data_IF_986694657738
#
_entry.id   IF_986694657738
#
_cell.length_a   1.000
_cell.length_b   1.000
_cell.length_c   1.000
_cell.angle_alpha   90.00
_cell.angle_beta   90.00
_cell.angle_gamma   90.00
#
_symmetry.space_group_name_H-M   'P 1'
#
loop_
_entity.id
_entity.type
_entity.pdbx_description
1 polymer ?
#
# COMPACT_ATOMS: atom_id res chain seq x y z
N UNK A 1 4.37 -11.32 -13.62
CA UNK A 1 3.26 -11.86 -14.38
C UNK A 1 2.17 -13.04 -14.12
N UNK A 2 2.07 -12.74 -12.35
CA UNK A 2 1.02 -13.69 -11.80
C UNK A 2 0.56 -13.12 -10.49
N UNK A 3 -0.03 -11.48 -10.61
CA UNK A 3 -0.94 -10.73 -9.46
C UNK A 3 -1.61 -11.22 -8.65
N UNK A 4 -2.37 -12.21 -9.31
CA UNK A 4 -3.31 -13.13 -8.92
C UNK A 4 -3.49 -13.58 -7.35
N UNK A 5 -2.23 -13.99 -7.06
CA UNK A 5 -1.97 -14.73 -6.05
C UNK A 5 -1.16 -13.83 -4.67
N UNK A 6 -1.02 -12.54 -5.23
CA UNK A 6 0.42 -11.48 -4.41
C UNK A 6 -0.23 -11.53 -2.74
N UNK A 7 1.11 -11.60 -1.89
CA UNK A 7 0.88 -11.60 -0.82
C UNK A 7 -0.14 -10.19 -0.54
N UNK A 8 0.35 -8.89 -1.58
CA UNK A 8 -0.16 -7.54 -1.28
C UNK A 8 -1.97 -7.54 -1.60
N UNK A 9 -2.89 -8.54 -2.80
CA UNK A 9 -3.95 -8.84 -2.48
C UNK A 9 -4.43 -9.64 -1.26
N UNK A 10 -3.86 -10.29 -0.92
CA UNK A 10 -4.38 -10.91 0.49
C UNK A 10 -4.26 -9.73 1.95
N UNK A 11 -3.38 -8.87 1.89
CA UNK A 11 -3.90 -7.85 2.82
C UNK A 11 -4.47 -6.87 2.40
N UNK A 12 -4.91 -6.81 0.94
CA UNK A 12 -6.16 -5.38 0.49
C UNK A 12 -7.27 -6.51 1.23
N UNK A 13 -7.71 -7.35 0.67
CA UNK A 13 -8.69 -8.74 1.64
C UNK A 13 -8.81 -8.05 2.75
N UNK A 14 -7.57 -8.85 3.89
CA UNK A 14 -7.94 -8.93 5.51
C UNK A 14 -8.09 -7.28 5.55
N UNK A 15 -7.81 -6.16 5.05
CA UNK A 15 -7.97 -4.83 5.66
C UNK A 15 -9.62 -4.97 5.39
N UNK A 16 -10.27 -5.36 3.85
CA UNK A 16 -11.36 -4.68 3.38
C UNK A 16 -12.89 -5.70 4.38
N UNK A 17 -12.03 -7.12 4.88
CA UNK A 17 -13.09 -7.52 5.73
C UNK A 17 -12.98 -7.21 7.19
N UNK A 18 -11.85 -6.42 7.58
CA UNK A 18 -11.95 -6.05 9.02
C UNK A 18 -12.76 -4.28 8.81
N UNK A 19 -13.06 -4.04 7.96
CA UNK A 19 -13.90 -3.04 7.46
C UNK A 19 -13.18 -1.80 7.16
N UNK A 20 -12.03 -1.61 7.02
CA UNK A 20 -11.19 -0.54 6.35
C UNK A 20 -11.39 0.01 5.40
N UNK A 21 -11.24 1.17 4.63
CA UNK A 21 -11.60 1.61 3.32
C UNK A 21 -10.37 1.68 3.02
N UNK A 22 -10.03 0.71 1.85
CA UNK A 22 -8.74 0.55 1.33
C UNK A 22 -8.61 1.00 -0.13
N UNK A 23 -7.73 1.88 -0.36
CA UNK A 23 -6.83 2.40 -2.01
C UNK A 23 -5.94 1.52 -1.70
N UNK A 24 -5.38 1.50 -3.23
CA UNK A 24 -4.38 0.62 -3.57
C UNK A 24 -3.35 2.11 -4.75
N UNK A 25 -1.56 1.63 -4.52
CA UNK A 25 -1.31 2.72 -5.25
C UNK A 25 -0.17 1.21 -5.94
N UNK A 26 0.06 1.00 -6.94
CA UNK A 26 1.35 0.09 -7.89
C UNK A 26 2.09 1.34 -8.89
N UNK A 27 2.82 1.81 -9.08
CA UNK A 27 3.76 1.85 -10.52
C UNK A 27 3.22 1.30 -11.32
N UNK A 28 3.43 0.03 -11.33
CA UNK A 28 3.76 -1.08 -12.66
C UNK A 28 2.36 -1.69 -12.58
N UNK A 29 1.01 -1.67 -11.63
CA UNK A 29 0.10 -2.45 -11.96
C UNK A 29 -1.34 -1.38 -11.64
N UNK A 30 -1.66 -0.59 -12.83
CA UNK A 30 -2.36 0.54 -12.71
C UNK A 30 -4.19 0.02 -12.44
N UNK A 31 -4.62 -0.92 -13.10
CA UNK A 31 -5.87 -1.83 -12.20
C UNK A 31 -5.26 -3.16 -11.67
N UNK A 32 -6.23 -3.42 -10.78
CA UNK A 32 -6.76 -5.17 -10.23
C UNK A 32 -7.45 -5.46 -10.87
N UNK A 33 -7.34 -6.28 -12.13
CA UNK A 33 -9.10 -7.03 -12.60
C UNK A 33 -9.59 -7.71 -11.71
N UNK A 34 -10.39 -8.73 -11.96
CA UNK A 34 -11.31 -9.40 -11.09
C UNK A 34 -10.45 -10.70 -11.76
N UNK A 35 -10.47 -11.47 -10.71
CA UNK A 35 -9.76 -12.96 -10.09
C UNK A 35 -10.52 -13.11 -9.49
N UNK A 36 -10.71 -15.00 -10.06
CA UNK A 36 -10.89 -16.26 -9.38
C UNK A 36 -11.39 -15.68 -7.88
N UNK A 37 -10.45 -15.68 -7.03
CA UNK A 37 -9.88 -15.57 -6.04
C UNK A 37 -10.63 -13.87 -5.15
N UNK A 38 -10.25 -13.10 -5.80
CA UNK A 38 -10.87 -11.46 -5.24
C UNK A 38 -11.10 -10.82 -6.48
N UNK A 39 -12.78 -10.28 -6.18
CA UNK A 39 -13.40 -8.84 -7.18
C UNK A 39 -13.15 -7.85 -6.91
N UNK A 40 -11.65 -7.61 -6.89
CA UNK A 40 -11.53 -5.69 -6.68
C UNK A 40 -11.26 -5.15 -7.89
N UNK A 41 -12.36 -4.66 -8.03
CA UNK A 41 -12.34 -3.88 -9.10
C UNK A 41 -11.78 -1.98 -8.79
N UNK A 42 -10.44 -2.51 -8.32
CA UNK A 42 -9.68 -0.99 -7.68
C UNK A 42 -8.82 -0.42 -8.84
N UNK A 43 -8.82 0.57 -9.45
CA UNK A 43 -7.73 1.73 -9.73
C UNK A 43 -6.40 2.12 -9.00
N UNK A 44 -5.02 2.14 -9.58
CA UNK A 44 -4.06 2.49 -8.80
C UNK A 44 -3.96 4.13 -8.52
N UNK A 45 -4.55 4.35 -7.10
CA UNK A 45 -4.37 6.08 -6.89
C UNK A 45 -3.15 6.69 -6.89
N UNK A 46 -3.09 7.80 -7.48
CA UNK A 46 -2.03 8.69 -7.59
C UNK A 46 -1.04 9.09 -6.31
N UNK A 47 0.12 8.55 -5.91
CA UNK A 47 0.80 9.11 -4.74
C UNK A 47 0.75 10.57 -4.78
N UNK A 48 0.37 11.61 -4.17
CA UNK A 48 0.83 13.05 -4.01
C UNK A 48 0.17 13.45 -2.61
N UNK A 49 1.25 14.36 -2.56
CA UNK A 49 1.43 14.70 -0.55
C UNK A 49 -0.24 15.12 -0.25
N UNK A 50 -1.19 15.35 -0.63
CA UNK A 50 -2.35 15.40 -0.80
C UNK A 50 -3.21 14.07 -0.59
N UNK A 51 -2.81 13.33 -1.42
CA UNK A 51 -3.12 11.65 -1.11
C UNK A 51 -3.07 11.34 0.25
N UNK A 52 -1.50 10.86 0.55
CA UNK A 52 -0.87 10.35 1.60
C UNK A 52 -1.60 11.12 3.11
N UNK A 53 -1.90 12.24 2.99
CA UNK A 53 -2.10 13.33 4.59
C UNK A 53 -3.90 12.51 4.37
N UNK A 54 -4.50 11.83 3.82
CA UNK A 54 -5.94 12.14 4.19
C UNK A 54 -6.00 10.30 4.22
N UNK A 55 -4.61 9.38 4.18
CA UNK A 55 -4.99 7.91 4.37
C UNK A 55 -4.29 7.53 6.30
N UNK A 56 -4.95 7.17 7.46
CA UNK A 56 -5.06 6.84 8.74
C UNK A 56 -3.32 6.36 8.84
N UNK A 57 -2.95 5.05 7.71
CA UNK A 57 -2.30 4.51 7.92
C UNK A 57 -1.64 4.17 5.91
N UNK A 58 -0.70 4.03 5.93
CA UNK A 58 -0.30 3.99 4.78
C UNK A 58 0.59 2.28 5.13
N UNK A 59 0.22 1.54 4.18
CA UNK A 59 0.85 -0.52 4.29
C UNK A 59 2.05 -0.32 3.42
N UNK A 60 2.88 -0.62 3.41
CA UNK A 60 4.05 -1.02 2.34
C UNK A 60 3.98 -2.76 2.27
N UNK A 61 3.58 -2.88 1.46
CA UNK A 61 3.22 -4.60 0.96
C UNK A 61 4.04 -5.04 -0.56
N UNK A 62 4.71 -4.21 -0.83
CA UNK A 62 6.13 -4.54 -2.17
C UNK A 62 6.89 -3.18 -1.55
N UNK A 63 8.06 -3.57 -1.86
CA UNK A 63 9.64 -2.33 -1.97
C UNK A 63 9.82 -2.45 -2.99
N UNK A 64 9.18 -0.99 -3.62
CA UNK A 64 9.48 -0.76 -4.85
C UNK A 64 10.52 0.22 -4.98
N UNK A 65 11.73 0.17 -5.67
CA UNK A 65 12.57 1.21 -5.74
C UNK A 65 12.29 2.33 -6.55
N UNK A 66 11.23 2.14 -7.32
CA UNK A 66 10.73 3.42 -7.48
C UNK A 66 10.40 4.80 -6.83
N UNK A 67 10.29 4.27 -5.34
CA UNK A 67 9.12 5.17 -4.61
C UNK A 67 10.58 5.68 -3.44
N UNK A 68 9.82 7.53 -3.01
CA UNK A 68 10.43 8.17 -2.32
C UNK A 68 10.46 7.59 -1.00
N UNK A 69 10.93 6.74 -0.53
CA UNK A 69 10.30 6.16 0.77
C UNK A 69 10.23 7.61 2.17
N UNK A 70 11.69 8.23 1.87
CA UNK A 70 11.39 9.68 2.63
C UNK A 70 10.76 10.72 2.61
N UNK A 71 9.97 10.87 0.98
CA UNK A 71 9.08 11.68 0.72
C UNK A 71 7.72 11.11 1.75
N UNK A 72 7.80 9.48 1.12
CA UNK A 72 6.39 9.43 1.87
C UNK A 72 6.14 9.23 3.56
N UNK A 73 7.55 9.14 4.09
CA UNK A 73 7.35 8.97 5.69
C UNK A 73 7.60 10.12 5.77
N UNK A 74 7.53 11.75 5.23
CA UNK A 74 6.90 13.44 5.90
C UNK A 74 5.95 13.05 5.50
N UNK A 75 5.02 12.74 5.08
CA UNK A 75 3.81 12.84 4.37
C UNK A 75 2.71 12.27 4.74
N UNK A 76 3.29 10.90 5.60
CA UNK A 76 2.30 10.14 5.91
C UNK A 76 2.10 10.13 7.48
N UNK A 77 0.69 9.86 8.27
CA UNK A 77 0.61 9.59 9.27
C UNK A 77 0.94 8.49 10.41
N UNK A 78 0.79 7.28 9.60
CA UNK A 78 1.18 6.17 9.87
C UNK A 78 1.84 5.48 9.00
N UNK A 79 2.88 4.22 9.25
CA UNK A 79 3.61 3.64 7.98
C UNK A 79 3.88 2.23 8.86
N UNK A 80 2.68 1.45 7.72
CA UNK A 80 3.39 -0.13 8.43
C UNK A 80 4.11 -0.99 7.18
N UNK A 81 5.36 -1.22 8.35
CA UNK A 81 6.34 -1.34 6.91
C UNK A 81 6.59 -2.83 6.86
N UNK A 82 5.90 -4.15 6.18
CA UNK A 82 6.00 -5.42 5.98
C UNK A 82 7.19 -6.11 5.67
N UNK A 83 8.20 -5.31 4.80
CA UNK A 83 8.87 -5.16 3.40
C UNK A 83 10.15 -4.76 4.04
N UNK A 84 10.31 -3.97 5.30
CA UNK A 84 11.83 -3.22 5.72
C UNK A 84 12.27 -2.16 4.42
N UNK A 85 11.48 -1.63 4.02
CA UNK A 85 11.53 -0.77 2.77
C UNK A 85 11.57 0.96 3.84
N UNK A 86 11.60 1.36 4.29
CA UNK A 86 11.58 2.71 4.84
C UNK A 86 13.11 2.35 5.48
N UNK A 87 14.34 3.20 5.28
CA UNK A 87 15.42 3.07 6.52
C UNK A 87 15.57 4.08 7.50
N UNK A 88 15.10 5.22 7.49
CA UNK A 88 14.75 5.77 8.31
C UNK A 88 13.95 5.36 9.99
N UNK A 89 14.67 5.75 11.04
CA UNK A 89 13.74 5.58 12.75
C UNK A 89 12.63 6.62 12.41
N UNK A 90 11.65 6.39 12.68
CA UNK A 90 10.56 6.73 12.73
C UNK A 90 9.36 6.37 14.13
N UNK A 91 9.04 7.21 15.10
CA UNK A 91 7.99 7.14 15.99
C UNK A 91 6.51 6.80 15.02
N UNK A 92 6.46 7.25 13.42
CA UNK A 92 5.76 6.75 12.98
C UNK A 92 5.48 6.04 12.19
N UNK A 93 6.61 4.71 12.17
CA UNK A 93 6.86 3.37 11.52
C UNK A 93 6.72 2.39 12.76
N UNK A 94 5.73 1.64 12.18
CA UNK A 94 5.96 0.20 12.83
C UNK A 94 6.80 -1.04 11.90
N UNK A 95 7.43 -1.06 12.11
CA UNK A 95 7.65 -2.83 11.74
C UNK A 95 7.11 -3.97 11.85
N UNK A 96 6.52 -4.86 10.76
CA UNK A 96 5.71 -5.83 10.79
C UNK A 96 6.33 -7.22 9.96
#
# INVERSE_FOLDING_TARGET
>A
DDTRESPSLKLIKLLLDKGAIVDYNDPYIPSLPETRKYKFLMKSVELTEKSIKRYDCLLIATNHSVYDYKWILKNANLIVDTRNAVKESSSKIVKA
#
